data_IF_886381998781
#
_entry.id   IF_886381998781
#
_cell.length_a   1.000
_cell.length_b   1.000
_cell.length_c   1.000
_cell.angle_alpha   90.00
_cell.angle_beta   90.00
_cell.angle_gamma   90.00
#
_symmetry.space_group_name_H-M   'P 1'
#
loop_
_entity.id
_entity.type
_entity.pdbx_description
1 polymer ?
#
# COMPACT_ATOMS: atom_id res chain seq x y z
N UNK A 1 13.26 -33.51 -3.66
CA UNK A 1 12.68 -31.80 -4.14
C UNK A 1 12.81 -31.07 -3.11
N UNK A 2 12.96 -30.90 -2.18
CA UNK A 2 13.09 -30.37 -0.88
C UNK A 2 13.85 -29.84 -0.63
N UNK A 3 14.84 -30.51 -0.89
CA UNK A 3 16.68 -29.84 -0.57
C UNK A 3 17.20 -29.18 -1.49
N UNK A 4 16.14 -29.00 -3.10
CA UNK A 4 16.57 -27.79 -4.17
C UNK A 4 16.33 -26.82 -3.60
N UNK A 5 14.29 -26.87 -3.64
CA UNK A 5 13.97 -25.76 -2.80
C UNK A 5 14.62 -24.81 -1.96
N UNK A 6 15.35 -25.76 -0.75
CA UNK A 6 16.08 -24.87 0.18
C UNK A 6 17.03 -24.45 -0.19
N UNK A 7 18.54 -25.20 -1.33
CA UNK A 7 19.23 -24.54 -2.01
C UNK A 7 19.08 -23.03 -3.07
N UNK A 8 17.82 -23.11 -3.58
CA UNK A 8 17.46 -22.38 -4.34
C UNK A 8 16.64 -20.89 -3.96
N UNK A 9 16.41 -21.06 -2.23
CA UNK A 9 16.55 -19.80 -1.19
C UNK A 9 16.80 -19.03 -0.47
N UNK A 10 18.19 -19.87 0.31
CA UNK A 10 19.38 -19.54 0.57
C UNK A 10 19.76 -18.06 0.00
N UNK A 11 20.03 -18.32 -1.21
CA UNK A 11 20.68 -16.63 -1.48
C UNK A 11 19.96 -15.17 -1.40
N UNK A 12 18.48 -15.75 -1.60
CA UNK A 12 17.82 -14.68 -1.04
C UNK A 12 17.68 -14.46 0.36
N UNK A 13 17.44 -15.72 1.03
CA UNK A 13 17.45 -14.78 2.77
C UNK A 13 18.45 -15.03 3.16
N UNK A 14 19.91 -14.81 2.60
CA UNK A 14 21.09 -14.34 3.54
C UNK A 14 21.31 -13.00 2.32
N UNK A 15 20.58 -12.85 1.15
CA UNK A 15 20.53 -11.21 1.02
C UNK A 15 19.66 -10.23 1.66
N UNK A 16 18.60 -11.05 2.21
CA UNK A 16 17.37 -10.19 2.95
C UNK A 16 18.38 -10.22 4.96
N UNK A 17 18.94 -10.91 5.29
CA UNK A 17 19.57 -11.26 6.29
C UNK A 17 20.43 -9.80 6.17
N UNK A 18 21.82 -9.62 5.64
CA UNK A 18 22.62 -8.97 5.29
C UNK A 18 22.00 -7.45 5.38
N UNK A 19 21.38 -7.04 3.89
CA UNK A 19 20.69 -6.22 4.02
C UNK A 19 19.79 -5.80 5.00
N UNK A 20 19.02 -6.61 6.02
CA UNK A 20 18.60 -6.26 6.97
C UNK A 20 19.40 -5.21 8.36
N UNK A 21 20.70 -5.72 8.04
CA UNK A 21 21.54 -4.51 9.35
C UNK A 21 21.82 -3.64 8.95
N UNK A 22 21.35 -2.81 10.05
CA UNK A 22 21.47 -0.84 9.87
C UNK A 22 20.58 -0.21 8.77
N UNK A 23 19.01 -1.23 8.55
CA UNK A 23 18.25 -1.15 7.66
C UNK A 23 17.04 -0.39 8.38
N UNK A 24 17.05 -0.51 9.68
CA UNK A 24 16.09 0.50 10.37
C UNK A 24 16.57 1.82 10.58
N UNK A 25 18.12 2.06 10.86
CA UNK A 25 18.44 3.11 11.63
C UNK A 25 18.52 4.47 10.26
N UNK A 26 18.89 3.69 9.29
CA UNK A 26 18.79 4.47 7.91
C UNK A 26 17.50 4.96 7.51
N UNK A 27 16.31 4.03 7.51
CA UNK A 27 15.14 3.95 7.07
C UNK A 27 14.03 4.19 7.69
N UNK A 28 14.19 4.54 8.76
CA UNK A 28 13.34 4.88 10.31
C UNK A 28 12.27 6.42 9.98
N UNK A 29 12.49 6.72 9.19
CA UNK A 29 11.80 8.64 9.23
C UNK A 29 10.65 7.81 8.02
N UNK A 30 11.94 7.36 6.33
CA UNK A 30 10.93 7.24 5.40
C UNK A 30 9.93 5.90 5.66
N UNK A 31 10.06 4.94 6.70
CA UNK A 31 8.91 4.09 7.09
C UNK A 31 7.78 4.71 8.13
N UNK A 32 8.34 5.73 8.69
CA UNK A 32 7.61 6.72 9.38
C UNK A 32 6.72 7.43 8.89
N UNK A 33 7.06 8.07 7.82
CA UNK A 33 6.58 9.14 6.82
C UNK A 33 5.30 7.78 5.85
N UNK A 34 6.16 6.66 5.70
CA UNK A 34 5.26 6.27 4.58
C UNK A 34 4.03 5.30 5.55
N UNK A 35 4.25 4.93 6.89
CA UNK A 35 3.38 3.96 7.50
C UNK A 35 2.20 5.22 7.97
N UNK A 36 2.70 6.89 8.43
CA UNK A 36 1.24 7.51 8.61
C UNK A 36 0.70 7.91 7.10
N UNK A 37 1.60 8.19 6.25
CA UNK A 37 0.50 8.41 4.89
C UNK A 37 -0.26 6.51 4.36
N UNK A 38 0.18 5.63 5.15
CA UNK A 38 -0.87 4.58 4.91
C UNK A 38 -1.89 4.68 5.86
N UNK A 39 -1.69 4.92 6.83
CA UNK A 39 -2.72 5.03 8.05
C UNK A 39 -3.91 6.10 7.40
N UNK A 40 -3.50 6.79 7.22
CA UNK A 40 -4.16 8.36 6.82
C UNK A 40 -5.39 7.76 5.69
N UNK A 41 -4.21 6.90 4.74
CA UNK A 41 -5.00 6.68 3.41
C UNK A 41 -6.28 5.57 3.66
N UNK A 42 -5.97 4.37 4.69
CA UNK A 42 -6.57 3.62 5.23
C UNK A 42 -8.03 4.17 6.03
N UNK A 43 -7.68 5.22 6.74
CA UNK A 43 -8.92 5.66 7.36
C UNK A 43 -9.82 6.60 6.93
N UNK A 44 -9.32 7.15 5.68
CA UNK A 44 -9.97 7.73 4.35
C UNK A 44 -10.77 6.90 3.59
N UNK A 45 -10.08 5.72 3.21
CA UNK A 45 -10.58 4.54 2.30
C UNK A 45 -11.80 3.70 3.22
N UNK A 46 -11.86 3.50 4.42
CA UNK A 46 -12.35 2.96 5.55
C UNK A 46 -14.08 3.98 5.51
N UNK A 47 -13.64 5.58 6.04
CA UNK A 47 -14.64 6.30 5.87
C UNK A 47 -15.26 6.77 4.37
N UNK A 48 -14.59 6.31 3.24
CA UNK A 48 -15.10 6.12 1.91
C UNK A 48 -15.81 4.92 2.14
N UNK A 49 -15.86 4.32 1.91
CA UNK A 49 -16.85 2.74 1.99
C UNK A 49 -17.82 2.82 3.08
N UNK A 50 -17.83 3.36 4.15
CA UNK A 50 -18.82 3.83 5.00
C UNK A 50 -19.70 4.07 4.44
N UNK A 51 -19.30 5.41 3.80
CA UNK A 51 -20.09 6.86 2.94
C UNK A 51 -20.88 6.14 1.78
N UNK A 52 -20.39 5.95 0.98
CA UNK A 52 -20.29 5.77 0.09
C UNK A 52 -20.80 4.34 -0.69
N UNK A 53 -20.25 3.32 0.02
CA UNK A 53 -20.44 1.89 -0.88
C UNK A 53 -19.04 1.51 -0.92
N UNK A 54 -18.96 0.13 -1.03
CA UNK A 54 -17.49 -0.69 -1.73
C UNK A 54 -17.49 -1.08 -3.10
N UNK A 55 -18.61 -0.62 -4.04
CA UNK A 55 -18.23 -0.28 -5.28
C UNK A 55 -17.79 0.78 -6.15
N UNK A 56 -17.66 1.82 -5.22
CA UNK A 56 -16.90 2.95 -5.70
C UNK A 56 -15.54 3.06 -5.46
N UNK A 57 -14.90 1.79 -5.04
CA UNK A 57 -13.54 2.06 -4.26
C UNK A 57 -12.76 1.49 -5.85
N UNK A 58 -12.13 2.07 -6.54
CA UNK A 58 -11.08 2.21 -7.53
C UNK A 58 -10.83 1.42 -7.20
N UNK A 59 -9.50 0.83 -5.95
CA UNK A 59 -8.76 -0.44 -6.47
C UNK A 59 -9.14 -1.86 -6.37
N UNK A 60 -9.18 -2.72 -7.49
CA UNK A 60 -9.65 -3.55 -7.66
C UNK A 60 -9.85 -4.88 -6.29
N UNK A 61 -7.90 -4.89 -6.38
CA UNK A 61 -7.74 -5.87 -5.30
C UNK A 61 -8.72 -5.44 -3.52
N UNK A 62 -8.56 -4.01 -3.47
CA UNK A 62 -9.26 -3.98 -2.08
C UNK A 62 -10.46 -3.56 -2.55
N UNK A 63 -10.88 -3.10 -3.38
CA UNK A 63 -12.83 -4.31 -3.66
C UNK A 63 -12.84 -5.11 -3.37
N UNK A 64 -11.99 -6.15 -4.36
CA UNK A 64 -12.40 -7.80 -3.70
C UNK A 64 -12.08 -8.19 -2.56
N UNK A 65 -11.17 -7.67 -2.17
CA UNK A 65 -11.33 -8.21 -0.28
C UNK A 65 -12.22 -7.55 0.34
N UNK A 66 -12.95 -6.59 0.25
CA UNK A 66 -13.62 -5.94 1.38
C UNK A 66 -15.02 -6.47 0.92
N UNK A 67 -15.15 -6.70 -0.63
CA UNK A 67 -16.46 -7.57 -0.51
C UNK A 67 -16.68 -8.82 0.15
N UNK A 68 -15.22 -9.98 -0.05
CA UNK A 68 -15.20 -10.68 1.14
C UNK A 68 -15.50 -10.27 2.21
N UNK A 69 -14.70 -9.53 3.03
CA UNK A 69 -14.61 -9.18 4.50
C UNK A 69 -15.34 -7.88 4.93
N UNK A 70 -15.55 -7.30 4.39
CA UNK A 70 -16.48 -6.20 4.77
C UNK A 70 -15.45 -4.42 4.42
N UNK A 71 -16.11 -3.44 4.52
CA UNK A 71 -15.74 -2.44 4.40
C UNK A 71 -14.61 -1.81 5.33
N UNK A 72 -14.62 -2.67 6.32
CA UNK A 72 -13.77 -2.07 7.48
C UNK A 72 -12.34 -3.29 7.41
N UNK A 73 -12.59 -4.68 7.82
CA UNK A 73 -11.32 -5.31 7.83
C UNK A 73 -10.80 -5.58 6.49
N UNK A 74 -11.82 -5.61 4.95
CA UNK A 74 -10.49 -5.79 4.10
C UNK A 74 -9.64 -4.59 3.43
N UNK A 75 -10.14 -3.61 3.86
CA UNK A 75 -9.03 -2.37 3.83
C UNK A 75 -7.77 -2.18 4.49
N UNK A 76 -8.55 -3.35 6.35
CA UNK A 76 -7.17 -3.22 7.00
C UNK A 76 -5.91 -4.22 6.53
N UNK A 77 -6.39 -5.65 6.54
CA UNK A 77 -5.75 -6.55 5.64
C UNK A 77 -4.88 -6.28 4.50
N UNK A 78 -5.72 -5.46 3.61
CA UNK A 78 -4.82 -5.00 2.28
C UNK A 78 -3.95 -3.99 2.57
N UNK A 79 -3.79 -3.02 3.65
CA UNK A 79 -2.95 -2.18 4.00
C UNK A 79 -1.68 -2.95 4.38
N UNK A 80 -2.19 -3.54 5.57
CA UNK A 80 -1.37 -4.85 5.89
C UNK A 80 -0.17 -5.26 5.16
N UNK A 81 -0.66 -5.79 3.99
CA UNK A 81 -0.31 -6.62 3.12
C UNK A 81 0.44 -5.98 2.50
N UNK A 82 0.23 -4.78 2.01
CA UNK A 82 0.96 -3.65 1.59
C UNK A 82 2.19 -3.00 2.12
N UNK A 83 2.24 -3.37 3.16
CA UNK A 83 3.14 -2.42 4.13
C UNK A 83 4.08 -3.48 4.50
N UNK A 84 3.90 -5.07 4.54
CA UNK A 84 4.49 -5.92 4.66
C UNK A 84 5.45 -5.96 3.20
N UNK A 85 4.79 -5.73 1.87
CA UNK A 85 5.10 -6.40 0.79
C UNK A 85 5.85 -4.75 0.52
N UNK A 86 6.38 -4.06 0.76
CA UNK A 86 7.24 -2.32 1.21
C UNK A 86 8.33 -2.94 1.56
N UNK A 87 7.94 -3.14 2.95
CA UNK A 87 9.30 -3.56 3.47
C UNK A 87 10.29 -4.78 3.07
N UNK A 88 9.32 -5.86 2.90
CA UNK A 88 10.68 -6.79 2.25
C UNK A 88 10.99 -6.55 0.95
N UNK A 89 10.35 -5.62 -0.05
CA UNK A 89 10.85 -5.41 -1.50
C UNK A 89 11.84 -4.43 -0.76
N UNK A 90 11.78 -3.38 0.05
CA UNK A 90 13.01 -2.08 0.21
C UNK A 90 14.08 -2.75 1.02
N UNK A 91 14.00 -4.32 2.14
CA UNK A 91 15.24 -4.70 2.57
C UNK A 91 15.87 -5.36 1.34
N UNK A 92 15.01 -6.44 0.40
CA UNK A 92 15.91 -7.35 -0.20
C UNK A 92 16.58 -5.97 -1.51
N UNK A 93 15.72 -4.99 -2.17
CA UNK A 93 16.33 -3.85 -3.09
C UNK A 93 16.78 -2.96 -2.08
N UNK A 94 17.50 -2.63 -1.31
CA UNK A 94 18.32 -1.59 -0.31
C UNK A 94 18.46 -0.77 -1.21
N UNK A 95 18.89 -0.69 -2.37
CA UNK A 95 19.79 0.39 -3.04
C UNK A 95 18.30 0.79 -3.37
N UNK A 96 16.97 0.97 -3.50
CA UNK A 96 15.80 1.53 -4.08
C UNK A 96 15.20 1.80 -3.08
N UNK A 97 15.36 1.19 -2.28
CA UNK A 97 14.84 1.25 -1.07
C UNK A 97 14.01 3.23 -0.62
N UNK A 98 14.86 3.94 -0.89
CA UNK A 98 14.22 5.52 -0.86
C UNK A 98 13.07 5.68 -2.23
N UNK A 99 13.43 5.03 -2.95
CA UNK A 99 12.54 5.55 -4.27
C UNK A 99 11.62 4.84 -3.58
N UNK A 100 11.48 4.02 -3.30
CA UNK A 100 10.24 3.01 -3.18
C UNK A 100 9.33 3.78 -2.31
N UNK A 101 10.15 3.77 -0.94
CA UNK A 101 9.09 4.91 0.03
C UNK A 101 8.67 6.08 -0.13
N UNK A 102 9.89 6.82 -1.01
CA UNK A 102 9.22 8.09 -1.09
C UNK A 102 7.81 8.01 -2.54
N UNK A 103 7.80 7.32 -3.76
CA UNK A 103 6.81 6.89 -4.57
C UNK A 103 5.24 6.09 -3.40
N UNK A 104 5.85 5.25 -2.49
CA UNK A 104 4.58 4.80 -2.08
C UNK A 104 3.91 5.75 -1.30
N UNK A 105 4.54 6.53 -0.62
CA UNK A 105 4.56 7.96 0.64
C UNK A 105 3.81 8.63 -0.28
N UNK A 106 3.81 9.32 -1.69
CA UNK A 106 3.51 10.31 -2.14
C UNK A 106 1.79 9.63 -2.54
N UNK A 107 2.37 8.32 -3.17
CA UNK A 107 0.88 7.76 -3.61
C UNK A 107 -0.11 7.48 -2.36
N UNK A 108 0.35 7.46 -1.38
CA UNK A 108 -0.99 6.61 -0.30
C UNK A 108 -1.14 8.36 0.18
N UNK A 109 -0.34 9.05 0.46
CA UNK A 109 -1.02 10.85 0.52
C UNK A 109 -1.89 11.29 -0.49
N UNK A 110 -1.23 10.81 -1.41
CA UNK A 110 -2.42 11.46 -3.08
C UNK A 110 -3.93 10.87 -2.81
N UNK A 111 -3.95 9.07 -2.52
CA UNK A 111 -5.17 8.27 -2.14
C UNK A 111 -5.72 8.92 -1.12
N UNK A 112 -5.41 9.47 -0.08
CA UNK A 112 -6.19 9.92 1.06
C UNK A 112 -6.21 11.16 1.06
N UNK A 113 -5.83 12.27 0.01
CA UNK A 113 -6.38 13.42 -0.60
C UNK A 113 -7.55 13.34 -1.55
N UNK A 114 -7.49 12.10 -1.95
CA UNK A 114 -7.95 11.74 -3.67
C UNK A 114 -9.63 11.33 -2.72
N UNK A 115 -9.83 10.90 -1.39
CA UNK A 115 -10.39 9.98 -0.79
C UNK A 115 -11.42 11.40 0.16
N UNK A 116 -10.35 12.28 0.69
CA UNK A 116 -11.11 13.08 1.18
C UNK A 116 -11.83 14.35 0.52
N UNK A 117 -11.22 14.61 -0.33
CA UNK A 117 -11.19 15.88 -1.95
C UNK A 117 -11.22 15.56 -3.14
N UNK A 118 -10.45 14.71 -3.33
CA UNK A 118 -10.92 14.78 -4.98
C UNK A 118 -11.87 14.55 -5.40
N UNK A 119 -12.37 13.67 -4.81
CA UNK A 119 -14.12 13.03 -5.47
C UNK A 119 -15.05 14.24 -5.71
N UNK A 120 -14.94 15.04 -4.58
CA UNK A 120 -15.99 15.92 -4.89
C UNK A 120 -15.21 17.03 -6.34
N UNK A 121 -14.00 17.11 -6.09
CA UNK A 121 -13.44 17.48 -7.25
C UNK A 121 -13.83 17.06 -8.85
N UNK A 122 -13.42 16.10 -8.66
CA UNK A 122 -13.47 14.99 -9.57
C UNK A 122 -14.42 14.69 -10.69
N UNK A 123 -15.43 14.23 -9.65
CA UNK A 123 -16.89 13.74 -9.65
C UNK A 123 -17.72 14.64 -10.81
N UNK A 124 -18.08 15.80 -10.73
CA UNK A 124 -18.63 16.70 -11.45
C UNK A 124 -17.89 16.66 -13.14
N UNK A 125 -16.27 16.42 -12.71
CA UNK A 125 -15.51 17.21 -14.25
C UNK A 125 -15.59 15.53 -14.84
N UNK A 126 -15.51 14.52 -14.66
CA UNK A 126 -15.52 13.21 -15.02
C UNK A 126 -16.50 12.77 -16.01
N UNK A 127 -17.83 12.59 -15.27
CA UNK A 127 -18.81 12.66 -15.63
C UNK A 127 -19.23 13.46 -16.98
N UNK A 128 -19.10 14.63 -16.96
CA UNK A 128 -19.13 15.64 -18.26
C UNK A 128 -18.36 15.01 -19.59
N UNK A 129 -17.32 14.87 -19.31
CA UNK A 129 -16.29 14.10 -20.07
C UNK A 129 -16.59 13.10 -20.64
N UNK A 130 -17.46 11.71 -20.36
CA UNK A 130 -17.47 10.60 -20.57
C UNK A 130 -19.35 10.54 -21.02
N UNK A 131 -19.40 11.12 -22.32
CA UNK A 131 -20.94 10.65 -22.80
C UNK A 131 -21.07 9.60 -22.66
N UNK A 132 -22.01 8.83 -21.56
CA UNK A 132 -22.42 7.56 -21.65
C UNK A 132 -24.11 7.70 -22.38
#
# INVERSE_FOLDING_TARGET
>A
MVHALINWCRPVSDRLITNYHGYWQRYQWLLLATTLAAIADLMTTIRFMHIDGIEHELHPAIRLVSWALGPLAGPIFGKLAQLAAIVLVTVYARRLAGYVFFTTTVMYAWAAWYNVWGRDLYSPLLIEWLPL
#
